data_IF_039720602398
#
_entry.id   IF_039720602398
#
_cell.length_a   1.000
_cell.length_b   1.000
_cell.length_c   1.000
_cell.angle_alpha   90.00
_cell.angle_beta   90.00
_cell.angle_gamma   90.00
#
_symmetry.space_group_name_H-M   'P 1'
#
loop_
_entity.id
_entity.type
_entity.pdbx_description
1 polymer ?
#
# COMPACT_ATOMS: atom_id res chain seq x y z
N UNK A 1 74.80 42.89 10.27
CA UNK A 1 73.70 42.64 11.07
C UNK A 1 72.72 43.28 9.86
N UNK A 2 72.23 44.12 9.75
CA UNK A 2 71.09 44.70 8.59
C UNK A 2 70.57 43.89 7.35
N UNK A 3 71.63 43.29 6.89
CA UNK A 3 71.47 42.34 5.74
C UNK A 3 70.41 41.19 5.93
N UNK A 4 71.34 40.55 7.39
CA UNK A 4 70.67 39.20 8.21
C UNK A 4 69.16 39.32 7.95
N UNK A 5 68.90 40.28 8.85
CA UNK A 5 67.34 41.23 9.85
C UNK A 5 66.72 41.10 8.55
N UNK A 6 66.95 41.91 7.68
CA UNK A 6 66.10 42.13 6.23
C UNK A 6 65.68 40.69 6.08
N UNK A 7 66.87 39.95 5.69
CA UNK A 7 66.47 38.45 5.15
C UNK A 7 65.66 37.88 5.81
N UNK A 8 65.95 38.20 7.11
CA UNK A 8 64.12 37.18 8.18
C UNK A 8 63.59 37.81 8.42
N UNK A 9 63.27 39.30 7.86
CA UNK A 9 61.71 40.02 7.65
C UNK A 9 61.20 39.57 7.05
N UNK A 10 61.99 39.42 5.50
CA UNK A 10 61.25 39.09 4.08
C UNK A 10 60.82 37.68 4.10
N UNK A 11 61.88 37.18 4.43
CA UNK A 11 61.06 35.07 4.88
C UNK A 11 59.80 35.31 6.12
N UNK A 12 60.11 35.88 7.43
CA UNK A 12 58.64 35.81 7.93
C UNK A 12 57.18 35.93 7.50
N UNK A 13 57.65 37.44 6.27
CA UNK A 13 56.36 37.86 5.68
C UNK A 13 55.79 37.02 4.27
N UNK A 14 56.99 36.21 4.47
CA UNK A 14 56.52 35.07 2.97
C UNK A 14 55.78 33.94 3.89
N UNK A 15 56.36 33.78 5.17
CA UNK A 15 55.82 32.67 5.83
C UNK A 15 54.27 32.98 6.34
N UNK A 16 54.34 34.35 6.58
CA UNK A 16 52.42 34.71 7.02
C UNK A 16 51.92 34.67 6.33
N UNK A 17 52.34 35.34 4.61
CA UNK A 17 51.27 35.39 3.97
C UNK A 17 50.87 33.95 3.19
N UNK A 18 51.87 32.69 3.70
CA UNK A 18 51.39 31.12 3.46
C UNK A 18 49.56 30.86 4.33
N UNK A 19 50.49 31.30 4.85
CA UNK A 19 49.44 31.03 6.36
C UNK A 19 47.84 31.33 6.07
N UNK A 20 47.60 33.10 5.50
CA UNK A 20 46.31 33.47 5.14
C UNK A 20 45.35 32.71 4.06
N UNK A 21 46.39 31.83 3.19
CA UNK A 21 46.06 31.38 2.06
C UNK A 21 44.92 29.78 2.56
N UNK A 22 45.66 29.36 3.59
CA UNK A 22 45.16 28.08 3.77
C UNK A 22 43.88 27.69 4.66
N UNK A 23 43.43 28.87 5.45
CA UNK A 23 42.15 29.23 5.79
C UNK A 23 40.79 28.79 4.87
N UNK A 24 40.80 27.79 4.47
CA UNK A 24 39.37 27.56 3.52
C UNK A 24 38.40 27.40 4.72
N UNK A 25 37.49 28.17 4.77
CA UNK A 25 36.23 28.59 5.57
C UNK A 25 35.41 27.07 5.09
N UNK A 26 34.62 26.45 6.07
CA UNK A 26 34.12 25.86 6.05
C UNK A 26 32.74 26.00 4.52
N UNK A 27 32.58 25.00 3.42
CA UNK A 27 31.17 25.49 2.94
C UNK A 27 30.36 24.85 3.28
N UNK A 28 29.43 25.90 3.55
CA UNK A 28 27.96 24.99 3.69
C UNK A 28 26.82 25.66 2.89
N UNK A 29 25.99 24.36 2.33
CA UNK A 29 24.70 24.91 1.83
C UNK A 29 23.34 24.28 2.49
N UNK A 30 22.03 24.21 1.98
CA UNK A 30 21.29 23.82 2.51
C UNK A 30 20.23 23.38 1.16
N UNK A 31 19.29 22.30 1.38
CA UNK A 31 18.17 22.35 0.12
C UNK A 31 17.07 22.23 1.35
N UNK A 32 15.56 22.48 -0.03
CA UNK A 32 14.33 21.99 0.49
C UNK A 32 13.99 20.84 -0.16
N UNK A 33 13.98 19.25 0.63
CA UNK A 33 13.62 18.31 0.17
C UNK A 33 12.02 18.64 -0.02
N UNK A 34 11.38 18.74 0.78
CA UNK A 34 9.92 18.80 0.64
C UNK A 34 9.47 19.99 -0.75
N UNK A 35 9.99 21.14 -1.09
CA UNK A 35 9.97 21.87 -2.40
C UNK A 35 10.72 21.15 -3.31
N UNK A 36 12.05 20.02 -3.09
CA UNK A 36 12.54 19.65 -4.56
C UNK A 36 11.57 18.60 -4.56
N UNK A 37 10.73 17.58 -4.02
CA UNK A 37 10.24 16.51 -4.04
C UNK A 37 8.75 17.06 -5.01
N UNK A 38 8.17 17.85 -4.40
CA UNK A 38 7.11 18.61 -4.81
C UNK A 38 7.15 18.75 -6.03
N UNK A 39 8.36 19.55 -7.40
CA UNK A 39 8.77 19.98 -8.29
C UNK A 39 8.46 18.75 -9.00
N UNK A 40 9.18 17.52 -8.61
CA UNK A 40 9.31 16.28 -9.47
C UNK A 40 8.16 15.37 -10.04
N UNK A 41 7.82 15.43 -10.97
CA UNK A 41 6.51 14.89 -11.69
C UNK A 41 6.36 13.63 -11.41
N UNK A 42 7.66 12.64 -10.83
CA UNK A 42 7.42 11.29 -11.05
C UNK A 42 6.70 11.33 -8.96
N UNK A 43 7.37 12.09 -8.50
CA UNK A 43 6.61 12.40 -6.96
C UNK A 43 4.98 12.91 -6.73
N UNK A 44 4.72 14.03 -7.76
CA UNK A 44 3.14 14.18 -7.97
C UNK A 44 2.50 13.17 -8.47
N UNK A 45 3.08 12.30 -9.62
CA UNK A 45 2.62 10.69 -9.87
C UNK A 45 2.21 9.49 -8.72
N UNK A 46 3.36 9.53 -8.22
CA UNK A 46 3.03 8.70 -6.92
C UNK A 46 2.10 9.09 -5.97
N UNK A 47 2.09 10.50 -5.57
CA UNK A 47 1.45 10.61 -4.63
C UNK A 47 -0.39 11.00 -4.91
N UNK A 48 -0.61 10.94 -6.26
CA UNK A 48 -1.51 10.96 -6.69
C UNK A 48 -2.08 9.30 -6.84
N UNK A 49 -1.12 8.64 -7.25
CA UNK A 49 -1.88 6.68 -7.30
C UNK A 49 -2.35 6.51 -5.60
N UNK A 50 -1.28 6.85 -4.53
CA UNK A 50 -1.29 7.05 -3.50
C UNK A 50 -2.17 7.33 -2.25
N UNK A 51 -2.80 8.54 -3.13
CA UNK A 51 -4.23 8.94 -2.29
C UNK A 51 -5.41 8.32 -3.32
N UNK A 52 -5.76 8.03 -4.36
CA UNK A 52 -6.67 7.26 -5.40
C UNK A 52 -6.43 5.72 -3.93
N UNK A 53 -5.52 5.18 -3.32
CA UNK A 53 -5.56 3.64 -3.01
C UNK A 53 -6.35 4.33 -1.75
N UNK A 54 -5.54 4.97 -1.12
CA UNK A 54 -6.43 5.27 0.17
C UNK A 54 -7.84 6.06 0.19
N UNK A 55 -8.29 6.41 -1.00
CA UNK A 55 -9.60 7.04 -0.93
C UNK A 55 -10.46 5.41 -1.16
N UNK A 56 -9.68 4.49 -2.27
CA UNK A 56 -10.52 3.16 -2.11
C UNK A 56 -10.23 2.55 -0.90
N UNK A 57 -9.34 2.35 -0.13
CA UNK A 57 -9.19 1.99 1.17
C UNK A 57 -9.84 2.09 2.24
N UNK A 58 -10.44 3.51 2.20
CA UNK A 58 -11.26 3.92 3.16
C UNK A 58 -13.22 4.03 2.52
N UNK A 59 -13.16 3.74 1.62
CA UNK A 59 -14.86 3.59 0.83
C UNK A 59 -14.80 2.07 1.69
N UNK A 60 -13.74 1.38 1.33
CA UNK A 60 -14.15 -0.34 1.99
C UNK A 60 -13.92 -0.43 3.14
N UNK A 61 -13.09 0.43 3.88
CA UNK A 61 -13.79 0.60 5.53
C UNK A 61 -14.58 0.95 5.78
N UNK A 62 -15.48 1.90 5.26
CA UNK A 62 -16.60 2.50 5.83
C UNK A 62 -17.86 1.72 5.27
N UNK A 63 -17.88 0.97 3.86
CA UNK A 63 -18.91 0.30 3.65
C UNK A 63 -18.46 -1.53 4.25
N UNK A 64 -17.39 -1.92 4.88
CA UNK A 64 -17.21 -2.75 6.20
C UNK A 64 -18.49 -2.81 7.10
N UNK A 65 -17.87 -1.19 7.69
CA UNK A 65 -18.27 -1.01 8.85
C UNK A 65 -19.70 -0.42 8.66
N UNK A 66 -20.14 0.23 7.58
CA UNK A 66 -21.66 -0.08 7.46
C UNK A 66 -22.24 -1.31 7.36
N UNK A 67 -21.72 -2.73 7.10
CA UNK A 67 -22.66 -3.81 7.15
C UNK A 67 -22.88 -4.30 8.44
N UNK A 68 -21.77 -4.12 9.14
CA UNK A 68 -21.41 -4.16 10.68
C UNK A 68 -22.69 -3.98 11.27
N UNK A 69 -22.71 -2.36 11.68
CA UNK A 69 -24.03 -1.79 11.75
C UNK A 69 -25.24 -2.05 11.53
N UNK A 70 -25.65 -2.22 9.77
CA UNK A 70 -26.40 -3.12 9.95
C UNK A 70 -26.94 -4.26 9.96
N UNK A 71 -26.02 -4.88 10.04
CA UNK A 71 -26.37 -6.42 10.74
C UNK A 71 -26.65 -6.34 12.41
N UNK A 72 -26.01 -4.96 12.90
CA UNK A 72 -26.50 -4.94 14.09
C UNK A 72 -27.69 -4.55 14.79
N UNK A 73 -28.08 -3.43 13.99
CA UNK A 73 -29.36 -3.22 13.30
C UNK A 73 -30.53 -4.29 13.49
N UNK A 74 -30.70 -5.22 12.61
CA UNK A 74 -30.98 -6.18 12.13
C UNK A 74 -31.41 -7.26 13.06
N UNK A 75 -30.24 -7.46 13.78
CA UNK A 75 -29.84 -8.55 15.07
C UNK A 75 -31.12 -8.21 15.81
N UNK A 76 -30.96 -6.43 16.36
CA UNK A 76 -31.89 -6.12 17.24
C UNK A 76 -33.49 -5.88 17.21
N UNK A 77 -33.36 -6.03 15.53
CA UNK A 77 -35.21 -5.75 15.13
C UNK A 77 -35.53 -7.58 15.38
N UNK A 78 -34.42 -8.01 14.89
CA UNK A 78 -35.03 -9.62 15.03
C UNK A 78 -35.19 -10.48 16.61
N UNK A 79 -34.52 -10.12 17.03
CA UNK A 79 -34.09 -10.89 18.22
C UNK A 79 -35.06 -11.41 18.91
N UNK A 80 -36.42 -10.74 18.73
CA UNK A 80 -37.72 -11.25 19.88
C UNK A 80 -38.12 -12.44 18.95
N UNK A 81 -37.87 -12.30 17.51
CA UNK A 81 -38.25 -13.73 17.13
C UNK A 81 -37.07 -15.16 16.48
N UNK A 82 -36.12 -14.77 17.05
CA UNK A 82 -34.88 -15.70 17.07
C UNK A 82 -34.73 -16.41 18.45
N UNK A 83 -34.53 -17.61 18.24
CA UNK A 83 -33.64 -18.56 19.63
C UNK A 83 -32.63 -17.89 20.04
N UNK A 84 -32.30 -18.43 21.47
CA UNK A 84 -30.92 -17.90 21.97
C UNK A 84 -29.80 -18.49 21.13
N UNK A 85 -30.06 -19.59 20.70
CA UNK A 85 -29.06 -20.33 19.92
C UNK A 85 -28.55 -19.01 18.54
N UNK A 86 -30.25 -19.11 17.90
CA UNK A 86 -29.64 -18.24 16.04
C UNK A 86 -28.75 -17.01 16.50
N UNK A 87 -29.38 -16.50 18.01
CA UNK A 87 -28.92 -15.23 18.50
C UNK A 87 -27.08 -15.11 18.54
N UNK A 88 -27.18 -16.46 19.65
CA UNK A 88 -25.37 -16.54 19.74
C UNK A 88 -25.19 -16.47 18.70
N UNK A 89 -25.21 -17.13 17.45
CA UNK A 89 -24.40 -17.84 16.13
C UNK A 89 -24.23 -16.23 15.43
N UNK A 90 -25.20 -15.27 15.55
CA UNK A 90 -25.28 -14.01 14.72
C UNK A 90 -24.63 -12.88 15.48
N UNK A 91 -24.73 -13.18 16.87
CA UNK A 91 -23.49 -12.72 17.48
C UNK A 91 -22.42 -12.63 17.36
N UNK A 92 -21.95 -13.96 16.90
CA UNK A 92 -20.51 -14.64 16.75
C UNK A 92 -19.95 -13.91 15.18
N UNK A 93 -20.88 -14.18 14.22
CA UNK A 93 -20.69 -13.54 12.70
C UNK A 93 -20.26 -12.43 12.94
N UNK A 94 -21.19 -11.17 13.29
CA UNK A 94 -21.05 -9.78 14.15
C UNK A 94 -19.28 -9.82 14.26
N UNK A 95 -19.14 -10.56 15.41
CA UNK A 95 -17.58 -10.10 16.60
C UNK A 95 -16.68 -10.82 15.59
N UNK A 96 -16.93 -11.68 14.31
CA UNK A 96 -15.89 -11.93 13.45
C UNK A 96 -16.27 -10.77 12.44
N UNK A 97 -16.85 -10.13 12.09
CA UNK A 97 -17.06 -9.31 10.78
C UNK A 97 -16.65 -7.74 11.59
N UNK A 98 -16.88 -7.32 12.79
CA UNK A 98 -15.97 -6.07 13.58
C UNK A 98 -14.12 -6.76 13.72
N UNK A 99 -14.02 -7.65 14.12
CA UNK A 99 -12.71 -7.95 13.61
C UNK A 99 -11.74 -7.30 13.02
N UNK A 100 -12.44 -8.65 11.85
CA UNK A 100 -11.94 -8.42 9.92
C UNK A 100 -12.10 -6.96 9.94
N UNK A 101 -12.85 -6.26 10.10
CA UNK A 101 -12.82 -4.71 10.04
C UNK A 101 -12.08 -3.89 10.29
N UNK A 102 -11.50 -4.13 12.19
CA UNK A 102 -10.39 -3.56 12.41
C UNK A 102 -9.10 -4.02 12.36
N UNK A 103 -9.08 -5.68 11.59
CA UNK A 103 -7.70 -5.97 11.52
C UNK A 103 -7.10 -5.25 9.77
N UNK A 104 -8.55 -5.53 8.92
CA UNK A 104 -8.15 -4.71 7.85
C UNK A 104 -7.90 -3.10 7.67
N UNK A 105 -8.36 -2.35 9.03
CA UNK A 105 -7.64 -1.52 9.03
C UNK A 105 -6.28 -0.71 9.64
N UNK A 106 -6.40 -2.10 10.33
CA UNK A 106 -4.82 -2.13 10.65
C UNK A 106 -3.50 -2.19 9.76
N UNK A 107 -4.09 -3.32 9.15
CA UNK A 107 -3.23 -3.69 8.14
C UNK A 107 -3.31 -2.85 6.61
N UNK A 108 -3.97 -1.77 6.80
CA UNK A 108 -4.07 -0.65 5.35
C UNK A 108 -3.37 0.28 6.43
N UNK A 109 -3.84 1.32 7.17
CA UNK A 109 -3.29 2.41 8.21
C UNK A 109 -2.46 1.63 9.49
N UNK A 110 -2.55 1.21 9.53
CA UNK A 110 -1.52 0.78 10.80
C UNK A 110 -0.08 1.44 10.62
N UNK A 111 0.97 1.63 11.45
CA UNK A 111 2.01 1.84 11.87
C UNK A 111 3.59 1.53 10.87
N UNK A 112 2.72 -0.24 10.25
CA UNK A 112 3.12 -1.05 9.62
C UNK A 112 2.35 -1.48 8.26
N UNK A 113 1.77 -0.76 8.31
CA UNK A 113 0.43 -0.86 7.54
C UNK A 113 0.79 -0.67 5.64
N UNK A 114 0.10 -1.16 4.82
CA UNK A 114 -0.05 -0.95 3.56
C UNK A 114 0.46 0.24 3.04
N UNK A 115 -0.06 1.25 3.78
CA UNK A 115 -0.04 2.75 3.17
C UNK A 115 1.49 3.33 3.56
N UNK A 116 2.31 2.86 4.50
CA UNK A 116 3.61 3.23 4.81
C UNK A 116 4.57 2.58 4.00
N UNK A 117 3.79 1.27 3.89
CA UNK A 117 5.07 0.58 3.06
C UNK A 117 4.91 0.87 1.75
N UNK A 118 3.72 1.11 1.16
CA UNK A 118 3.76 1.49 -0.20
C UNK A 118 4.38 3.74 -0.41
N UNK A 119 3.87 4.27 0.53
CA UNK A 119 4.56 5.98 0.47
C UNK A 119 6.16 5.14 0.21
N UNK A 120 6.61 4.55 1.25
CA UNK A 120 8.28 4.27 1.60
C UNK A 120 8.66 3.49 0.04
N UNK A 121 8.37 2.37 -0.26
CA UNK A 121 8.60 2.57 -1.46
C UNK A 121 8.47 3.04 -2.95
N UNK A 122 7.25 3.63 -3.36
CA UNK A 122 7.70 5.25 -4.21
C UNK A 122 8.09 6.13 -4.27
N UNK A 123 8.16 6.63 -3.17
CA UNK A 123 9.02 8.02 -2.69
C UNK A 123 10.33 7.63 -2.59
N UNK A 124 10.74 6.68 -1.40
CA UNK A 124 12.05 6.27 -0.98
C UNK A 124 12.97 6.50 -2.49
N UNK A 125 13.11 5.59 -4.02
CA UNK A 125 13.76 5.63 -4.99
C UNK A 125 13.63 7.32 -5.76
N UNK A 126 12.75 8.22 -5.19
CA UNK A 126 12.87 9.84 -5.51
C UNK A 126 13.83 10.17 -4.79
N UNK A 127 13.49 9.83 -3.37
CA UNK A 127 14.53 10.87 -2.60
C UNK A 127 15.95 10.25 -3.00
N UNK A 128 16.25 9.18 -3.54
CA UNK A 128 17.46 8.38 -3.20
C UNK A 128 18.31 9.34 -4.49
N UNK A 129 17.38 9.12 -5.58
CA UNK A 129 17.79 10.23 -7.06
C UNK A 129 17.84 11.46 -6.88
N UNK A 130 17.25 11.85 -5.30
CA UNK A 130 17.89 13.30 -4.97
C UNK A 130 18.88 13.41 -4.22
N UNK A 131 18.97 12.71 -3.17
CA UNK A 131 20.27 12.43 -2.80
C UNK A 131 21.22 12.57 -3.43
N UNK A 132 21.15 11.33 -4.22
CA UNK A 132 22.40 11.33 -5.41
C UNK A 132 22.79 12.78 -6.40
N UNK A 133 21.78 13.45 -6.52
CA UNK A 133 22.23 14.36 -7.36
C UNK A 133 22.73 15.76 -6.18
N UNK A 134 22.27 15.42 -5.21
CA UNK A 134 23.03 16.44 -4.13
C UNK A 134 24.45 15.79 -3.87
N UNK A 135 24.56 15.07 -3.56
CA UNK A 135 25.98 14.53 -3.59
C UNK A 135 26.89 14.90 -4.75
N UNK A 136 26.64 14.88 -5.71
CA UNK A 136 27.15 15.34 -7.03
C UNK A 136 27.80 16.91 -6.92
N UNK A 137 26.46 17.44 -6.29
CA UNK A 137 26.69 18.91 -6.36
C UNK A 137 27.46 19.33 -5.22
N UNK A 138 27.51 18.21 -4.41
CA UNK A 138 28.20 18.59 -3.30
C UNK A 138 29.68 18.59 -3.34
N UNK A 139 30.10 17.30 -4.11
CA UNK A 139 31.16 17.33 -4.65
C UNK A 139 32.08 18.35 -5.80
N UNK A 140 31.30 18.32 -6.79
CA UNK A 140 31.38 19.35 -7.39
C UNK A 140 31.85 21.22 -7.13
N UNK A 141 31.44 20.97 -6.36
CA UNK A 141 31.04 22.59 -5.98
C UNK A 141 31.79 22.62 -4.41
N UNK A 142 32.37 21.49 -4.01
CA UNK A 142 33.05 21.37 -2.77
C UNK A 142 32.09 22.02 -1.39
N UNK A 143 31.27 21.76 -1.33
CA UNK A 143 30.84 22.09 -0.23
C UNK A 143 30.62 21.09 1.23
N UNK A 144 31.46 21.22 1.94
CA UNK A 144 31.35 20.58 3.44
C UNK A 144 30.72 20.09 3.74
N UNK A 145 29.66 20.85 3.95
CA UNK A 145 27.94 19.78 4.62
C UNK A 145 26.89 20.76 3.72
N UNK A 146 25.83 19.88 3.89
CA UNK A 146 24.58 20.23 2.75
C UNK A 146 24.06 19.90 3.89
N UNK A 147 22.67 20.66 4.45
CA UNK A 147 21.81 20.66 5.25
C UNK A 147 20.14 20.42 4.19
N UNK A 148 19.61 19.78 4.98
CA UNK A 148 17.79 19.52 4.85
C UNK A 148 17.02 20.26 5.56
N UNK A 149 16.32 21.51 4.75
CA UNK A 149 15.70 22.23 5.65
C UNK A 149 14.49 21.61 6.24
N UNK A 150 14.03 20.89 5.43
CA UNK A 150 12.72 20.08 5.73
C UNK A 150 12.64 19.09 6.73
N UNK A 151 14.07 18.76 7.26
CA UNK A 151 14.57 17.87 8.68
C UNK A 151 14.23 18.43 10.02
N UNK A 152 14.59 17.80 10.68
CA UNK A 152 14.58 18.75 12.17
C UNK A 152 15.34 19.55 12.71
N UNK A 153 16.50 19.94 11.66
CA UNK A 153 17.61 20.91 12.22
C UNK A 153 16.84 22.78 11.86
N UNK A 154 16.86 23.28 13.67
CA UNK A 154 15.89 24.47 13.48
C UNK A 154 17.35 25.38 12.82
N UNK A 155 16.97 25.56 11.97
CA UNK A 155 17.46 27.08 10.73
C UNK A 155 17.00 28.32 11.73
N UNK A 156 17.38 29.08 11.76
CA UNK A 156 17.00 30.36 12.59
C UNK A 156 16.93 31.45 11.53
N UNK A 157 18.09 31.59 10.38
CA UNK A 157 17.90 32.43 9.29
C UNK A 157 19.20 31.72 8.22
N UNK A 158 18.68 31.69 7.07
CA UNK A 158 19.73 31.27 6.13
C UNK A 158 19.63 32.37 5.01
N UNK A 159 20.75 32.89 4.12
CA UNK A 159 20.98 33.30 3.27
C UNK A 159 20.88 33.07 1.90
N UNK A 160 19.62 33.34 0.74
CA UNK A 160 19.05 32.84 -0.04
C UNK A 160 20.29 31.88 -0.92
N UNK A 161 21.47 32.60 -0.79
CA UNK A 161 23.15 32.60 -1.93
C UNK A 161 23.00 30.89 -1.38
N UNK A 162 23.32 30.43 -0.23
CA UNK A 162 23.55 29.47 0.23
C UNK A 162 22.35 27.88 -0.04
N UNK A 163 21.10 28.45 -0.86
CA UNK A 163 19.95 27.44 -1.43
C UNK A 163 20.82 26.90 -2.36
N UNK A 164 21.23 25.53 -2.29
CA UNK A 164 20.95 24.88 -3.83
C UNK A 164 19.67 23.79 -4.44
N UNK A 165 18.45 24.16 -3.55
CA UNK A 165 17.37 23.66 -4.00
C UNK A 165 17.05 23.46 -5.78
N UNK A 166 17.00 24.43 -6.05
CA UNK A 166 16.86 24.85 -7.63
C UNK A 166 18.24 24.23 -8.80
N UNK A 167 19.11 24.07 -7.66
CA UNK A 167 20.02 23.41 -8.49
C UNK A 167 19.82 22.04 -8.81
N UNK A 168 19.58 21.58 -7.44
CA UNK A 168 19.27 19.88 -7.44
C UNK A 168 17.87 19.95 -8.27
N UNK A 169 17.15 20.22 -8.83
CA UNK A 169 16.12 20.14 -9.89
C UNK A 169 16.50 20.43 -10.90
N UNK A 170 17.33 21.50 -11.38
CA UNK A 170 17.69 21.14 -12.58
C UNK A 170 19.08 20.07 -13.07
N UNK A 171 19.55 19.14 -12.04
CA UNK A 171 20.21 18.28 -11.87
C UNK A 171 19.39 16.88 -12.21
N UNK A 172 18.10 16.88 -11.45
CA UNK A 172 17.35 15.76 -11.94
C UNK A 172 16.73 15.87 -13.06
N UNK A 173 15.92 16.86 -13.48
CA UNK A 173 15.95 17.30 -14.85
C UNK A 173 16.42 17.24 -16.14
N UNK A 174 17.90 17.44 -15.73
CA UNK A 174 18.71 16.80 -16.86
C UNK A 174 19.01 14.91 -16.84
N UNK A 175 19.40 14.54 -15.76
CA UNK A 175 19.52 13.33 -15.55
C UNK A 175 18.30 12.84 -16.45
N UNK A 176 16.85 13.19 -16.10
CA UNK A 176 15.96 12.82 -16.83
C UNK A 176 16.05 12.94 -18.42
N UNK A 177 16.52 13.99 -18.84
CA UNK A 177 16.43 14.14 -20.35
C UNK A 177 17.64 13.04 -20.82
N UNK A 178 18.27 13.39 -20.16
CA UNK A 178 19.62 12.02 -20.54
C UNK A 178 19.29 10.76 -20.44
N UNK A 179 18.27 10.12 -19.80
CA UNK A 179 17.67 8.80 -19.28
C UNK A 179 16.40 8.28 -20.69
N UNK A 180 16.35 9.84 -20.80
CA UNK A 180 14.40 9.72 -21.84
C UNK A 180 15.37 8.93 -23.15
N UNK A 181 15.33 8.07 -24.27
CA UNK A 181 15.77 7.63 -25.14
C UNK A 181 15.67 8.75 -26.06
N UNK A 182 16.83 8.67 -26.73
CA UNK A 182 16.62 10.08 -27.80
C UNK A 182 15.75 9.31 -29.38
N UNK A 183 14.63 9.97 -30.02
CA UNK A 183 13.84 9.46 -30.97
C UNK A 183 14.97 9.04 -32.02
N UNK A 184 15.52 9.47 -32.03
CA UNK A 184 16.88 8.90 -33.01
C UNK A 184 17.45 7.87 -32.76
N UNK A 185 17.95 7.24 -31.56
CA UNK A 185 18.31 6.03 -30.98
C UNK A 185 16.86 4.88 -30.63
N UNK A 186 15.37 5.87 -30.70
CA UNK A 186 14.57 4.85 -31.00
C UNK A 186 14.24 4.37 -32.33
N UNK A 187 14.28 5.06 -32.81
CA UNK A 187 14.20 5.47 -34.43
C UNK A 187 15.37 3.80 -34.95
N UNK A 188 16.73 4.70 -34.84
CA UNK A 188 17.71 3.23 -34.94
C UNK A 188 17.04 1.83 -34.49
N UNK A 189 16.46 1.63 -33.41
CA UNK A 189 16.36 0.47 -32.89
C UNK A 189 15.45 -0.16 -33.73
N UNK A 190 14.65 0.78 -33.94
CA UNK A 190 13.43 0.24 -34.79
C UNK A 190 13.31 -0.27 -36.32
N UNK A 191 14.54 1.12 -37.02
CA UNK A 191 14.86 0.78 -38.35
C UNK A 191 15.65 -0.73 -38.18
N UNK A 192 16.94 -0.61 -37.50
CA UNK A 192 17.12 -2.29 -37.18
C UNK A 192 16.35 -3.15 -36.81
N UNK A 193 15.28 -2.98 -36.58
CA UNK A 193 14.24 -4.59 -36.35
C UNK A 193 13.46 -4.26 -37.58
N UNK A 194 13.54 -3.20 -38.42
CA UNK A 194 12.46 -3.37 -39.39
C UNK A 194 13.42 -3.43 -40.99
N UNK A 195 14.28 -3.15 -40.79
CA UNK A 195 15.55 -3.53 -42.17
C UNK A 195 15.88 -4.94 -42.19
N UNK A 196 15.56 -5.84 -40.96
CA UNK A 196 16.38 -7.04 -40.71
C UNK A 196 15.09 -8.00 -41.76
N UNK A 197 15.32 -8.05 -42.72
CA UNK A 197 14.65 -9.46 -43.98
C UNK A 197 14.25 -10.91 -42.46
N UNK A 198 12.93 -10.48 -42.80
CA UNK A 198 12.65 -12.00 -41.76
C UNK A 198 13.25 -13.11 -42.11
N UNK A 199 14.23 -13.16 -41.87
CA UNK A 199 14.98 -14.53 -41.92
C UNK A 199 13.51 -15.34 -40.96
N UNK A 200 12.98 -16.51 -41.33
CA UNK A 200 12.09 -17.03 -41.26
C UNK A 200 12.77 -18.08 -40.22
N UNK A 201 13.53 -17.35 -38.76
CA UNK A 201 13.91 -18.44 -37.79
C UNK A 201 12.50 -19.15 -37.59
N UNK A 202 12.77 -20.39 -37.88
CA UNK A 202 11.92 -21.20 -37.24
C UNK A 202 11.58 -21.45 -35.68
N UNK A 203 10.56 -21.47 -35.43
CA UNK A 203 10.09 -20.83 -33.82
C UNK A 203 10.86 -21.85 -33.54
N UNK A 204 11.88 -22.06 -32.69
CA UNK A 204 13.09 -22.96 -31.98
C UNK A 204 12.25 -23.66 -30.76
N UNK A 205 12.35 -24.72 -31.19
CA UNK A 205 11.52 -25.77 -30.24
C UNK A 205 11.40 -25.48 -28.85
N UNK A 206 12.07 -24.82 -28.27
CA UNK A 206 12.29 -24.49 -26.74
C UNK A 206 11.38 -23.19 -26.64
N UNK A 207 10.92 -22.72 -27.52
CA UNK A 207 9.86 -21.64 -27.63
C UNK A 207 8.19 -21.88 -27.58
N UNK A 208 8.29 -22.96 -28.40
CA UNK A 208 7.09 -23.92 -28.45
C UNK A 208 6.88 -24.68 -27.31
N UNK A 209 7.60 -25.07 -26.53
CA UNK A 209 8.07 -25.87 -25.11
C UNK A 209 7.31 -25.23 -24.09
N UNK A 210 7.94 -24.13 -24.53
CA UNK A 210 7.67 -22.84 -22.93
C UNK A 210 6.03 -22.06 -23.58
N UNK A 211 5.25 -22.39 -24.47
CA UNK A 211 4.10 -22.07 -24.98
C UNK A 211 3.13 -23.43 -24.24
N UNK A 212 3.45 -24.63 -24.39
CA UNK A 212 2.47 -25.17 -24.69
C UNK A 212 2.33 -25.71 -23.14
N UNK A 213 3.93 -25.35 -22.20
CA UNK A 213 3.77 -25.40 -20.91
C UNK A 213 3.28 -24.17 -20.31
N UNK A 214 2.88 -23.55 -21.20
CA UNK A 214 2.21 -22.15 -20.22
C UNK A 214 0.88 -22.08 -20.33
N UNK A 215 0.41 -22.75 -21.14
CA UNK A 215 -1.23 -23.21 -21.63
C UNK A 215 -1.39 -23.93 -21.00
N UNK A 216 -0.48 -25.06 -20.77
CA UNK A 216 -0.98 -26.75 -19.90
C UNK A 216 -0.67 -26.12 -18.33
N UNK A 217 -0.30 -24.98 -17.91
CA UNK A 217 -0.11 -24.63 -16.63
C UNK A 217 -1.12 -24.02 -16.19
N UNK A 218 -2.00 -23.07 -17.46
CA UNK A 218 -3.03 -22.42 -17.08
C UNK A 218 -4.44 -23.07 -17.09
N UNK A 219 -4.15 -23.96 -17.83
CA UNK A 219 -5.51 -24.98 -17.88
C UNK A 219 -5.43 -25.84 -16.75
N UNK A 220 -4.55 -26.13 -16.20
CA UNK A 220 -3.90 -26.89 -14.94
C UNK A 220 -5.07 -26.25 -13.58
N UNK A 221 -4.79 -24.70 -13.72
CA UNK A 221 -5.02 -23.51 -12.98
C UNK A 221 -6.41 -23.54 -12.96
N UNK A 222 -6.99 -23.52 -13.69
CA UNK A 222 -8.40 -23.28 -14.52
C UNK A 222 -9.15 -24.31 -14.18
N UNK A 223 -8.67 -25.64 -14.33
CA UNK A 223 -9.47 -26.96 -13.78
C UNK A 223 -9.76 -27.03 -12.14
N UNK A 224 -8.45 -26.74 -11.49
CA UNK A 224 -8.01 -26.67 -10.01
C UNK A 224 -9.46 -25.50 -9.63
N UNK A 225 -9.72 -24.34 -9.88
CA UNK A 225 -10.08 -22.88 -9.97
C UNK A 225 -11.30 -23.64 -10.11
N UNK A 226 -12.03 -24.36 -10.76
CA UNK A 226 -13.27 -24.79 -11.09
C UNK A 226 -13.65 -25.73 -10.70
N UNK A 227 -13.05 -26.82 -10.06
CA UNK A 227 -12.96 -28.19 -8.93
C UNK A 227 -13.05 -27.44 -7.66
N UNK A 228 -12.60 -26.49 -7.21
CA UNK A 228 -12.75 -25.49 -6.00
C UNK A 228 -13.70 -25.10 -5.79
N UNK A 229 -14.35 -24.45 -7.00
CA UNK A 229 -15.63 -23.24 -7.18
C UNK A 229 -16.76 -24.47 -7.27
N UNK A 230 -16.48 -25.75 -7.62
CA UNK A 230 -17.56 -26.24 -7.63
C UNK A 230 -17.76 -27.39 -6.42
N UNK A 231 -16.94 -27.83 -5.25
CA UNK A 231 -17.06 -28.37 -4.36
C UNK A 231 -17.59 -27.28 -3.38
N UNK A 232 -16.95 -25.97 -3.02
CA UNK A 232 -17.62 -24.79 -2.73
C UNK A 232 -19.32 -24.83 -2.90
N UNK A 233 -19.76 -24.95 -4.09
CA UNK A 233 -21.27 -25.01 -4.48
C UNK A 233 -22.18 -25.76 -3.69
N UNK A 234 -20.84 -27.16 -3.87
CA UNK A 234 -21.77 -28.89 -3.44
C UNK A 234 -21.99 -28.80 -1.91
N UNK A 235 -20.78 -28.05 -0.96
CA UNK A 235 -20.90 -27.85 0.24
C UNK A 235 -21.88 -26.68 0.81
N UNK A 236 -21.97 -25.52 -0.10
CA UNK A 236 -23.28 -24.72 -0.46
C UNK A 236 -24.43 -25.10 -0.39
N UNK A 237 -24.58 -26.25 -1.00
CA UNK A 237 -25.99 -26.66 -1.55
C UNK A 237 -26.27 -27.88 -0.20
N UNK A 238 -25.38 -28.49 0.16
CA UNK A 238 -25.61 -29.34 1.34
C UNK A 238 -25.61 -28.56 2.57
N UNK A 239 -25.10 -27.49 2.37
CA UNK A 239 -25.61 -26.81 4.18
C UNK A 239 -27.15 -26.42 3.52
N UNK A 240 -27.35 -26.21 3.10
CA UNK A 240 -28.73 -25.43 2.38
C UNK A 240 -29.80 -26.29 2.97
N UNK A 241 -29.67 -27.71 2.39
CA UNK A 241 -30.45 -28.86 2.65
C UNK A 241 -30.35 -29.21 3.61
N UNK A 242 -29.39 -29.05 4.66
CA UNK A 242 -29.52 -29.70 5.70
C UNK A 242 -30.31 -28.70 7.31
N UNK A 243 -29.55 -27.34 6.21
CA UNK A 243 -30.75 -26.38 6.72
C UNK A 243 -32.25 -26.76 7.40
N UNK A 244 -32.50 -26.60 5.75
CA UNK A 244 -34.19 -26.92 5.06
C UNK A 244 -34.56 -27.81 5.87
N UNK A 245 -33.88 -29.60 5.98
CA UNK A 245 -34.40 -30.44 6.94
C UNK A 245 -34.16 -30.10 8.26
N UNK A 246 -32.83 -29.35 9.11
CA UNK A 246 -33.25 -29.00 10.31
C UNK A 246 -34.28 -27.99 10.64
N UNK A 247 -35.27 -27.03 9.71
CA UNK A 247 -36.31 -26.34 9.70
C UNK A 247 -37.40 -27.17 10.03
N UNK A 248 -37.36 -27.92 9.57
CA UNK A 248 -38.76 -28.69 9.00
C UNK A 248 -38.73 -29.60 10.31
N UNK A 249 -37.76 -29.93 10.78
CA UNK A 249 -37.53 -31.26 12.48
C UNK A 249 -37.98 -30.16 13.37
N UNK A 250 -37.31 -28.25 13.29
CA UNK A 250 -37.99 -27.85 14.35
C UNK A 250 -39.57 -27.08 14.35
N UNK A 251 -39.95 -27.48 13.32
CA UNK A 251 -41.30 -26.83 12.81
C UNK A 251 -42.39 -27.59 13.17
N UNK A 252 -41.81 -29.00 13.15
CA UNK A 252 -42.86 -30.48 13.48
C UNK A 252 -42.73 -30.47 15.15
N UNK A 253 -42.19 -30.22 15.44
CA UNK A 253 -41.21 -30.52 17.26
C UNK A 253 -42.15 -29.23 17.63
N UNK A 254 -42.22 -28.08 17.08
CA UNK A 254 -43.33 -27.18 17.62
C UNK A 254 -44.21 -27.44 17.31
N UNK A 255 -44.65 -27.46 16.31
CA UNK A 255 -46.51 -28.58 15.86
C UNK A 255 -46.63 -29.59 17.12
N UNK A 256 -46.61 -30.35 17.15
CA UNK A 256 -46.66 -31.48 18.42
C UNK A 256 -46.23 -31.04 19.78
N UNK A 257 -45.93 -30.11 20.16
CA UNK A 257 -45.24 -29.37 21.18
C UNK A 257 -46.89 -28.45 21.26
N UNK A 258 -47.53 -27.92 20.22
CA UNK A 258 -48.40 -27.02 20.14
C UNK A 258 -49.48 -27.85 20.48
N UNK A 259 -50.02 -29.39 19.89
CA UNK A 259 -51.00 -29.95 19.87
C UNK A 259 -50.82 -30.63 21.37
N UNK A 260 -49.58 -31.31 21.35
CA UNK A 260 -49.80 -31.73 23.15
C UNK A 260 -50.01 -31.17 24.38
N UNK A 261 -49.76 -29.24 23.81
CA UNK A 261 -50.05 -28.41 25.12
C UNK A 261 -51.75 -27.83 24.53
N UNK A 262 -52.47 -28.38 23.70
CA UNK A 262 -53.99 -28.12 23.12
C UNK A 262 -54.62 -29.36 23.96
N UNK A 263 -53.93 -30.50 23.91
CA UNK A 263 -54.71 -32.27 24.18
C UNK A 263 -54.76 -32.12 25.51
N UNK A 264 -53.86 -31.59 26.34
CA UNK A 264 -53.61 -30.85 27.64
C UNK A 264 -54.48 -30.35 28.38
N UNK A 265 -54.88 -29.22 27.69
CA UNK A 265 -55.85 -28.05 28.37
C UNK A 265 -57.07 -28.40 27.95
N UNK A 266 -57.56 -28.93 26.72
CA UNK A 266 -58.41 -29.36 26.57
C UNK A 266 -58.93 -31.03 27.67
N UNK A 267 -57.44 -31.86 28.43
CA UNK A 267 -58.04 -32.56 29.45
C UNK A 267 -58.13 -32.21 30.19
N UNK A 268 -57.54 -30.32 30.82
CA UNK A 268 -57.97 -30.18 32.49
C UNK A 268 -59.21 -29.32 31.73
N UNK A 269 -59.57 -29.16 30.50
CA UNK A 269 -61.02 -28.40 30.61
C UNK A 269 -62.34 -29.53 30.46
N UNK A 270 -61.90 -30.88 30.55
CA UNK A 270 -63.41 -31.82 30.43
C UNK A 270 -62.95 -32.11 32.18
N UNK A 271 -61.76 -32.32 32.86
CA UNK A 271 -62.25 -32.66 34.34
C UNK A 271 -62.39 -31.29 35.21
N UNK A 272 -62.54 -30.43 34.98
CA UNK A 272 -63.23 -29.23 35.55
C UNK A 272 -64.77 -29.32 35.18
N UNK A 273 -65.26 -29.91 34.34
CA UNK A 273 -66.24 -29.74 33.83
C UNK A 273 -66.88 -31.29 34.72
N UNK A 274 -66.29 -32.36 34.79
CA UNK A 274 -66.71 -33.33 35.54
C UNK A 274 -66.88 -33.17 37.11
N UNK A 275 -66.14 -32.38 37.81
CA UNK A 275 -66.02 -32.05 39.70
C UNK A 275 -67.07 -30.83 39.45
N UNK A 276 -67.73 -30.64 38.57
CA UNK A 276 -69.01 -29.38 38.59
C UNK A 276 -70.25 -29.87 38.85
N UNK A 277 -70.42 -31.33 38.72
CA UNK A 277 -71.94 -31.67 38.49
C UNK A 277 -71.79 -32.75 39.36
#
# INVERSE_FOLDING_TARGET
MKTKSNVLLVLAVTLFSAITYAQRGVRIAYVDMEYILENVEEYREATEQLANKVEKWKVEVEQKQSQVEQMKKDLMAERVLLTDELISEREEEIQILEKETVEYQQNRFGPQGDLVLQKRQLIQPIQDQVFNEVQKIGANKKYDFIFDKSADVVMLYSENRHDISDLVLRGIARTRRVSKPTKKEVRSRIEDFEDGEPEEEEISDALKERQERAAQAQEAREKTADERRAEQLKLREERKKAYEERRKKLLEEREAKRKAKLEEREQQGEEDSTENK
#
